data_IF_430852919671
#
_entry.id   IF_430852919671
#
_cell.length_a   1.000
_cell.length_b   1.000
_cell.length_c   1.000
_cell.angle_alpha   90.00
_cell.angle_beta   90.00
_cell.angle_gamma   90.00
#
_symmetry.space_group_name_H-M   'P 1'
#
loop_
_entity.id
_entity.type
_entity.pdbx_description
1 polymer ?
#
# COMPACT_ATOMS: atom_id res chain seq x y z
N UNK A 1 -7.56 -13.29 10.71
CA UNK A 1 -5.75 -12.86 10.73
C UNK A 1 -5.64 -11.42 11.01
N UNK A 2 -4.93 -10.86 11.84
CA UNK A 2 -4.90 -9.31 12.12
C UNK A 2 -3.53 -9.39 11.29
N UNK A 3 -3.74 -8.35 10.44
CA UNK A 3 -2.52 -8.00 10.10
C UNK A 3 -1.54 -6.93 10.20
N UNK A 4 -0.40 -6.50 10.16
CA UNK A 4 0.35 -5.89 11.05
C UNK A 4 0.00 -4.47 10.41
N UNK A 5 -0.38 -3.39 11.18
CA UNK A 5 0.06 -2.20 10.59
C UNK A 5 0.64 -1.41 9.83
N UNK A 6 2.56 -2.38 9.48
CA UNK A 6 3.25 -1.98 8.92
C UNK A 6 2.87 -2.37 7.34
N UNK A 7 2.24 -4.26 7.75
CA UNK A 7 1.74 -4.50 6.50
C UNK A 7 0.55 -3.90 5.58
N UNK A 8 -0.28 -3.11 6.32
CA UNK A 8 -1.55 -2.51 6.41
C UNK A 8 -0.87 -1.16 5.21
N UNK A 9 -0.19 -0.70 5.51
CA UNK A 9 0.83 0.06 4.79
C UNK A 9 1.57 0.15 3.78
N UNK A 10 2.12 -0.64 3.39
CA UNK A 10 2.74 -1.51 2.10
C UNK A 10 1.68 -1.78 1.39
N UNK A 11 0.67 -2.60 1.73
CA UNK A 11 -0.69 -2.78 0.84
C UNK A 11 -1.38 -1.56 0.22
N UNK A 12 -1.33 -0.55 1.01
CA UNK A 12 -1.92 0.60 0.72
C UNK A 12 -0.61 1.76 -0.37
N UNK A 13 0.54 1.51 -0.12
CA UNK A 13 1.36 2.11 -0.69
C UNK A 13 1.59 1.24 -2.25
N UNK A 14 1.23 0.30 -1.92
CA UNK A 14 0.87 -0.61 -3.65
C UNK A 14 0.12 -0.37 -4.42
N UNK A 15 -1.39 0.55 -3.96
CA UNK A 15 -2.20 0.63 -4.51
C UNK A 15 -2.58 1.68 -5.00
N UNK A 16 -1.67 2.84 -4.22
CA UNK A 16 -1.31 4.07 -4.71
C UNK A 16 -0.13 4.10 -6.09
N UNK A 17 1.10 3.72 -5.48
CA UNK A 17 1.76 3.62 -6.98
C UNK A 17 1.45 2.86 -7.64
N UNK A 18 0.56 1.64 -8.02
CA UNK A 18 0.17 0.87 -9.37
C UNK A 18 -0.73 2.17 -10.04
N UNK A 19 -1.28 2.99 -9.57
CA UNK A 19 -2.16 3.40 -10.64
C UNK A 19 -1.43 4.63 -11.32
N UNK A 20 0.09 4.52 -10.94
CA UNK A 20 0.87 5.25 -11.61
C UNK A 20 1.60 4.44 -12.60
N UNK A 21 1.75 2.78 -12.60
CA UNK A 21 2.17 2.27 -13.28
C UNK A 21 3.12 1.13 -12.58
N UNK A 22 3.79 0.17 -13.22
CA UNK A 22 4.40 -0.61 -11.60
C UNK A 22 5.53 -0.55 -11.39
N UNK A 23 4.82 -1.36 -10.35
CA UNK A 23 5.38 -1.08 -8.97
C UNK A 23 6.26 -2.06 -8.64
N UNK A 24 7.50 -1.63 -8.17
CA UNK A 24 8.77 -2.00 -8.13
C UNK A 24 9.31 -2.11 -6.02
N UNK A 25 10.07 -2.77 -6.03
CA UNK A 25 10.44 -2.79 -3.82
C UNK A 25 11.23 -1.40 -3.92
N UNK A 26 12.10 -0.80 -4.88
CA UNK A 26 12.22 0.31 -4.66
C UNK A 26 11.65 1.71 -5.01
N UNK A 27 10.66 1.44 -5.42
CA UNK A 27 10.05 2.45 -5.54
C UNK A 27 8.82 2.22 -3.83
N UNK A 28 8.70 1.21 -3.64
CA UNK A 28 8.19 0.88 -2.11
C UNK A 28 9.42 1.50 -1.18
N UNK A 29 10.25 1.09 -1.13
CA UNK A 29 11.66 1.31 -0.03
C UNK A 29 11.57 3.03 -0.37
N UNK A 30 11.44 3.95 -1.27
CA UNK A 30 11.53 5.35 -1.17
C UNK A 30 10.78 5.82 -0.70
N UNK A 31 9.52 5.18 -1.18
CA UNK A 31 7.79 5.74 -0.71
C UNK A 31 8.11 6.01 0.45
N UNK A 32 8.44 5.13 1.30
CA UNK A 32 8.18 4.69 2.71
C UNK A 32 9.32 5.38 3.67
N UNK A 33 10.64 5.23 2.85
CA UNK A 33 12.00 5.79 3.39
C UNK A 33 12.38 4.33 4.48
N UNK A 34 11.97 3.33 3.85
CA UNK A 34 12.95 2.52 4.20
C UNK A 34 13.61 1.49 3.77
N UNK A 35 14.62 0.65 4.54
CA UNK A 35 15.62 -0.16 3.38
C UNK A 35 15.27 -1.33 2.54
N UNK A 36 15.77 -1.13 1.86
CA UNK A 36 16.04 -2.48 0.75
C UNK A 36 15.50 -3.36 1.40
N UNK A 37 16.31 -4.45 2.83
CA UNK A 37 16.45 -5.39 3.00
C UNK A 37 15.13 -5.36 3.74
N UNK A 38 14.46 -4.26 4.17
CA UNK A 38 13.72 -4.83 5.10
C UNK A 38 12.27 -4.84 4.32
N UNK A 39 12.30 -4.23 3.33
CA UNK A 39 11.12 -4.02 2.11
C UNK A 39 11.06 -5.55 1.92
N UNK A 40 12.03 -5.66 1.07
CA UNK A 40 12.42 -7.21 0.55
C UNK A 40 11.68 -8.33 1.45
N UNK A 41 12.29 -8.32 2.85
CA UNK A 41 11.74 -9.31 3.75
C UNK A 41 10.11 -9.16 3.88
N UNK A 42 9.70 -7.92 3.88
CA UNK A 42 8.01 -8.10 4.09
C UNK A 42 7.14 -7.98 2.59
N UNK A 43 8.12 -7.98 1.85
CA UNK A 43 7.37 -8.07 0.73
C UNK A 43 7.06 -9.27 -0.06
N UNK A 44 7.81 -10.47 0.32
CA UNK A 44 8.32 -11.77 0.79
C UNK A 44 7.38 -12.48 1.34
N UNK A 45 7.17 -12.03 2.49
CA UNK A 45 6.28 -12.40 4.21
C UNK A 45 4.54 -11.76 3.26
N UNK A 46 4.39 -10.90 2.69
CA UNK A 46 2.71 -10.60 2.20
C UNK A 46 2.53 -11.54 0.57
N UNK A 47 3.78 -11.66 0.23
CA UNK A 47 3.92 -12.91 -1.25
C UNK A 47 3.12 -13.82 -0.78
N UNK A 48 3.89 -14.35 0.58
CA UNK A 48 3.48 -16.28 1.11
C UNK A 48 2.22 -16.05 1.83
N UNK A 49 1.82 -15.01 2.23
CA UNK A 49 0.19 -14.54 2.53
C UNK A 49 -0.58 -14.56 1.39
N UNK A 50 -0.40 -14.37 0.06
CA UNK A 50 -1.37 -14.22 -0.97
C UNK A 50 -1.81 -12.95 -0.47
N UNK A 51 -0.92 -12.09 -0.15
CA UNK A 51 -1.77 -10.44 0.00
C UNK A 51 -0.95 -9.71 -1.80
N UNK A 52 -0.05 -10.21 -1.89
CA UNK A 52 0.97 -9.74 -2.87
C UNK A 52 1.03 -11.31 -3.93
N UNK A 53 1.43 -10.44 -5.68
CA UNK A 53 1.91 -11.32 -6.35
C UNK A 53 3.51 -10.45 -6.92
N UNK A 54 4.49 -10.83 -6.56
CA UNK A 54 5.83 -10.43 -7.26
C UNK A 54 6.17 -11.24 -8.60
N UNK A 55 5.22 -12.20 -9.12
CA UNK A 55 5.55 -12.54 -10.40
C UNK A 55 6.31 -11.86 -10.87
N UNK A 56 6.96 -12.78 -12.10
CA UNK A 56 7.23 -12.43 -13.66
C UNK A 56 7.90 -10.87 -14.50
N UNK A 57 8.48 -10.05 -13.57
CA UNK A 57 8.95 -9.29 -14.05
C UNK A 57 7.64 -7.87 -14.62
N UNK A 58 6.61 -8.34 -14.38
CA UNK A 58 5.09 -7.35 -14.28
C UNK A 58 5.34 -6.41 -13.23
N UNK A 59 5.91 -6.50 -12.32
CA UNK A 59 6.22 -5.65 -11.20
C UNK A 59 4.96 -6.35 -9.45
N UNK A 60 5.02 -5.61 -9.04
CA UNK A 60 4.23 -6.29 -7.63
C UNK A 60 2.94 -5.65 -7.96
N UNK A 61 1.89 -7.01 -7.68
CA UNK A 61 0.62 -6.38 -8.00
C UNK A 61 -0.49 -7.15 -6.59
N UNK A 62 -1.45 -6.63 -6.37
CA UNK A 62 -2.33 -7.07 -5.15
C UNK A 62 -3.53 -7.91 -5.53
N UNK A 63 -2.84 -9.07 -4.73
CA UNK A 63 -3.90 -10.40 -5.01
C UNK A 63 -5.60 -9.84 -4.58
N UNK A 64 -6.25 -10.76 -4.73
CA UNK A 64 -7.62 -10.39 -4.28
C UNK A 64 -8.12 -9.70 -2.78
N UNK A 65 -7.08 -10.29 -1.98
CA UNK A 65 -7.04 -10.41 -0.43
C UNK A 65 -6.10 -9.20 0.03
N UNK A 66 -4.92 -8.60 -0.81
CA UNK A 66 -4.13 -7.98 -0.29
C UNK A 66 -5.09 -6.25 -1.29
N UNK A 67 -5.67 -6.17 -2.01
CA UNK A 67 -6.47 -5.32 -2.70
C UNK A 67 -7.43 -5.23 -1.72
N UNK A 68 -9.01 -5.74 -1.57
CA UNK A 68 -9.84 -5.21 -0.09
C UNK A 68 -8.94 -4.19 0.71
N UNK A 69 -8.19 -5.21 1.37
CA UNK A 69 -7.09 -4.16 2.27
C UNK A 69 -6.74 -2.81 1.94
N UNK A 70 -6.14 -2.78 1.14
CA UNK A 70 -5.40 -1.44 1.05
C UNK A 70 -6.46 -0.54 0.19
N UNK A 71 -7.65 -0.96 -0.27
CA UNK A 71 -8.63 -0.40 -1.15
C UNK A 71 -9.96 0.13 0.31
N UNK A 72 -9.94 -0.42 1.08
CA UNK A 72 -10.46 -0.29 2.49
C UNK A 72 -9.40 0.80 3.10
N UNK A 73 -8.25 0.59 3.36
CA UNK A 73 -7.81 1.76 4.08
C UNK A 73 -7.47 3.00 3.23
N UNK A 74 -7.52 3.13 1.64
CA UNK A 74 -7.78 3.47 0.90
C UNK A 74 -8.66 4.91 0.89
N UNK A 75 -9.92 4.17 1.08
CA UNK A 75 -11.43 4.89 0.96
C UNK A 75 -11.27 5.74 2.57
N UNK A 76 -10.90 4.93 3.18
CA UNK A 76 -10.66 5.52 4.65
C UNK A 76 -9.88 6.86 4.77
N UNK A 77 -9.40 6.91 4.81
CA UNK A 77 -8.32 8.01 4.59
C UNK A 77 -9.34 9.21 3.26
N UNK A 78 -9.64 8.70 1.89
CA UNK A 78 -10.38 9.80 1.84
C UNK A 78 -11.79 10.18 2.21
N UNK A 79 -12.27 9.42 2.55
CA UNK A 79 -13.32 9.93 3.97
C UNK A 79 -12.90 11.08 4.88
N UNK A 80 -12.10 10.72 5.32
CA UNK A 80 -11.70 11.53 6.30
C UNK A 80 -11.09 13.16 5.97
N UNK A 81 -10.57 12.75 4.70
CA UNK A 81 -10.30 14.07 3.58
C UNK A 81 -11.31 14.74 3.03
N UNK A 82 -12.63 14.26 2.95
CA UNK A 82 -13.33 14.94 2.59
C UNK A 82 -14.43 15.65 3.26
N UNK A 83 -14.74 14.91 4.75
CA UNK A 83 -15.25 15.43 5.46
C UNK A 83 -14.75 16.66 6.34
N UNK A 84 -12.97 16.35 6.41
CA UNK A 84 -12.70 17.87 6.97
C UNK A 84 -12.62 18.83 5.88
N UNK A 85 -12.55 18.60 4.64
CA UNK A 85 -12.95 19.63 3.72
C UNK A 85 -14.34 20.47 3.49
N UNK A 86 -15.01 19.61 3.94
CA UNK A 86 -16.71 19.97 4.08
C UNK A 86 -17.21 20.94 5.16
N UNK A 87 -16.33 20.50 6.29
CA UNK A 87 -16.77 21.67 7.35
C UNK A 87 -16.03 22.75 7.42
N UNK A 88 -15.13 23.44 6.02
CA UNK A 88 -14.41 24.37 5.91
C UNK A 88 -13.02 23.88 6.68
N UNK A 89 -12.66 22.85 7.50
CA UNK A 89 -11.11 22.88 7.99
C UNK A 89 -10.35 22.76 6.70
N UNK A 90 -9.50 23.52 6.69
CA UNK A 90 -8.18 23.21 5.41
C UNK A 90 -7.09 22.25 5.91
N UNK A 91 -7.06 20.91 5.23
CA UNK A 91 -6.17 19.72 5.01
C UNK A 91 -4.78 20.38 5.40
N UNK A 92 -4.45 21.56 5.53
CA UNK A 92 -3.46 21.13 4.61
C UNK A 92 -2.27 21.37 5.61
N UNK A 93 -1.85 20.95 5.46
CA UNK A 93 -1.17 21.66 5.74
C UNK A 93 -0.19 21.35 5.47
#
# INVERSE_FOLDING_TARGET
MVIKESAEMYLETILVLSKKGSVRAIDIAKELNFSRPSVSVTLHNLEKEEYISMGDGQGITLLPKGAEIAKTIYERHTILTEFFEQIGVKSSI
#
